data_IF_608732507845
#
_entry.id   IF_608732507845
#
_cell.length_a   1.000
_cell.length_b   1.000
_cell.length_c   1.000
_cell.angle_alpha   90.00
_cell.angle_beta   90.00
_cell.angle_gamma   90.00
#
_symmetry.space_group_name_H-M   'P 1'
#
loop_
_entity.id
_entity.type
_entity.pdbx_description
1 polymer ?
#
# COMPACT_ATOMS: atom_id res chain seq x y z
N UNK A 1 1.38 -0.53 5.42
CA UNK A 1 1.46 -0.12 6.53
C UNK A 1 0.65 0.83 7.35
N UNK A 2 0.86 0.42 8.65
CA UNK A 2 -0.83 1.47 9.71
C UNK A 2 0.00 2.17 9.85
N UNK A 3 -0.64 3.16 9.48
CA UNK A 3 -0.40 4.33 10.68
C UNK A 3 -1.24 4.82 11.69
N UNK A 4 -0.39 4.77 12.90
CA UNK A 4 -0.94 4.55 14.42
C UNK A 4 -1.37 6.23 14.06
N UNK A 5 -2.82 6.55 14.56
CA UNK A 5 -3.28 7.94 15.09
C UNK A 5 -3.07 8.10 16.59
N UNK A 6 -2.08 9.62 16.50
CA UNK A 6 -1.97 10.02 18.16
C UNK A 6 -3.84 10.57 18.96
N UNK A 7 -4.22 10.03 19.71
CA UNK A 7 -5.21 10.40 20.53
C UNK A 7 -5.15 11.47 20.98
N UNK A 8 -5.93 12.70 20.65
CA UNK A 8 -6.32 13.90 21.86
C UNK A 8 -6.42 14.02 22.91
N UNK A 9 -5.93 14.76 23.57
CA UNK A 9 -6.17 15.05 25.07
C UNK A 9 -7.76 14.85 25.58
N UNK A 10 -8.29 14.38 26.56
CA UNK A 10 -9.11 14.73 28.11
C UNK A 10 -9.22 13.08 28.53
N UNK A 11 -8.25 13.16 29.55
CA UNK A 11 -9.05 12.54 30.70
C UNK A 11 -7.76 12.49 31.83
N UNK A 12 -8.04 13.41 32.66
CA UNK A 12 -6.49 13.47 33.65
C UNK A 12 -6.87 12.48 34.55
N UNK A 13 -5.63 12.07 35.11
CA UNK A 13 -5.36 11.79 36.99
C UNK A 13 -5.11 10.21 37.11
N UNK A 14 -5.31 9.19 36.10
CA UNK A 14 -4.83 7.88 35.83
C UNK A 14 -3.98 7.49 35.39
N UNK A 15 -3.13 8.08 34.70
CA UNK A 15 -2.11 7.85 33.34
C UNK A 15 -0.16 7.75 33.94
N UNK A 16 -0.67 8.40 34.91
CA UNK A 16 0.79 9.12 35.17
C UNK A 16 1.67 8.11 35.71
N UNK A 17 1.38 6.98 36.68
CA UNK A 17 2.62 5.48 36.73
C UNK A 17 2.44 5.04 35.75
N UNK A 18 1.26 4.21 35.23
CA UNK A 18 1.61 3.49 33.95
C UNK A 18 2.54 4.14 32.47
N UNK A 19 2.52 5.55 32.39
CA UNK A 19 3.08 6.33 31.28
C UNK A 19 4.34 6.28 31.71
N UNK A 20 5.05 6.35 33.25
CA UNK A 20 6.16 6.26 33.34
C UNK A 20 7.43 5.17 33.12
N UNK A 21 6.64 4.21 33.92
CA UNK A 21 7.34 2.86 33.47
C UNK A 21 7.47 1.92 32.32
N UNK A 22 6.14 2.53 31.22
CA UNK A 22 6.89 1.96 30.18
C UNK A 22 7.62 2.68 28.82
N UNK A 23 7.14 4.39 29.08
CA UNK A 23 8.33 4.82 28.47
C UNK A 23 9.82 5.07 28.50
N UNK A 24 10.15 5.01 29.53
CA UNK A 24 11.86 5.37 29.66
C UNK A 24 12.12 4.36 28.76
N UNK A 25 12.06 3.10 29.37
CA UNK A 25 12.80 2.15 28.16
C UNK A 25 12.61 1.93 26.92
N UNK A 26 11.24 2.49 26.16
CA UNK A 26 11.64 2.95 25.03
C UNK A 26 11.88 3.79 24.09
N UNK A 27 12.06 5.09 25.49
CA UNK A 27 12.88 6.56 24.87
C UNK A 27 14.40 6.31 24.94
N UNK A 28 14.78 5.08 26.08
CA UNK A 28 16.35 5.28 25.94
C UNK A 28 16.59 3.81 25.35
N UNK A 29 15.71 3.18 24.36
CA UNK A 29 16.15 2.00 23.14
C UNK A 29 15.46 2.39 21.61
N UNK A 30 15.31 3.88 21.69
CA UNK A 30 15.37 4.96 20.34
C UNK A 30 13.98 3.99 19.95
N UNK A 31 13.09 3.42 20.34
CA UNK A 31 11.86 2.73 19.95
C UNK A 31 10.69 3.84 20.21
N UNK A 32 10.73 4.74 20.69
CA UNK A 32 9.40 5.43 20.60
C UNK A 32 10.01 6.77 20.12
N UNK A 33 11.11 6.89 19.35
CA UNK A 33 11.08 8.21 18.60
C UNK A 33 11.37 7.62 16.89
N UNK A 34 10.64 6.44 17.12
CA UNK A 34 11.27 5.67 15.72
C UNK A 34 12.39 5.56 14.95
N UNK A 35 13.82 5.90 15.31
CA UNK A 35 14.73 6.51 15.10
C UNK A 35 15.46 4.60 14.26
N UNK A 36 14.37 3.93 14.44
CA UNK A 36 15.39 2.39 13.99
C UNK A 36 14.18 2.26 13.03
N UNK A 37 12.75 2.96 12.91
CA UNK A 37 12.05 2.45 12.24
C UNK A 37 12.59 3.55 10.86
N UNK A 38 13.46 4.78 11.50
CA UNK A 38 13.55 6.38 10.52
C UNK A 38 14.92 5.58 9.48
N UNK A 39 16.03 4.61 10.36
CA UNK A 39 17.13 4.14 9.97
C UNK A 39 16.82 3.27 9.10
N UNK A 40 15.93 1.78 9.10
CA UNK A 40 15.44 0.91 8.19
C UNK A 40 14.42 1.49 7.14
N UNK A 41 14.07 2.95 7.09
CA UNK A 41 13.81 3.64 5.67
C UNK A 41 14.49 3.89 5.03
N UNK A 42 15.44 4.94 5.80
CA UNK A 42 16.80 5.09 4.57
C UNK A 42 17.15 4.62 4.05
N UNK A 43 17.46 3.51 4.55
CA UNK A 43 18.25 1.62 4.16
C UNK A 43 17.66 1.15 2.96
N UNK A 44 16.14 0.86 2.86
CA UNK A 44 15.31 0.93 2.15
C UNK A 44 15.46 1.67 0.79
N UNK A 45 15.26 2.95 1.61
CA UNK A 45 15.64 4.36 0.23
C UNK A 45 16.96 3.76 -0.52
N UNK A 46 17.87 3.34 -0.08
CA UNK A 46 19.23 3.48 -0.46
C UNK A 46 19.53 2.58 -1.28
N UNK A 47 18.81 1.23 -0.95
CA UNK A 47 18.85 0.32 -1.92
C UNK A 47 17.86 0.05 -2.93
N UNK A 48 16.64 0.96 -2.70
CA UNK A 48 15.96 1.55 -3.98
C UNK A 48 16.57 2.07 -5.23
N UNK A 49 17.17 3.15 -4.53
CA UNK A 49 18.21 4.16 -5.79
C UNK A 49 19.23 3.14 -6.49
N UNK A 50 19.72 2.27 -5.76
CA UNK A 50 20.90 1.49 -5.99
C UNK A 50 20.37 0.58 -7.02
N UNK A 51 19.52 0.48 -6.82
CA UNK A 51 18.20 -0.65 -7.90
C UNK A 51 17.97 -0.17 -8.95
N UNK A 52 17.72 0.75 -9.06
CA UNK A 52 17.31 1.66 -10.15
C UNK A 52 18.35 2.36 -11.10
N UNK A 53 19.67 2.31 -10.33
CA UNK A 53 21.20 2.73 -10.99
C UNK A 53 21.44 1.51 -11.47
N UNK A 54 21.13 0.44 -11.08
CA UNK A 54 21.35 -1.17 -11.49
C UNK A 54 21.35 -1.13 -13.31
N UNK A 55 22.10 -1.34 -14.65
CA UNK A 55 22.28 -1.02 -15.73
C UNK A 55 22.61 -2.74 -15.52
N UNK A 56 22.73 -4.17 -14.41
CA UNK A 56 22.43 -5.10 -14.88
C UNK A 56 21.19 -5.48 -14.55
N UNK A 57 20.97 -6.18 -15.46
CA UNK A 57 19.20 -7.17 -15.25
C UNK A 57 19.39 -8.78 -14.81
N UNK A 58 19.22 -9.01 -13.44
CA UNK A 58 19.06 -10.25 -13.14
C UNK A 58 18.52 -11.20 -14.36
N UNK A 59 19.88 -12.47 -14.74
CA UNK A 59 19.25 -13.32 -15.37
C UNK A 59 18.32 -14.52 -14.64
N UNK A 60 17.32 -13.69 -14.55
CA UNK A 60 16.04 -15.07 -13.95
C UNK A 60 14.82 -13.93 -13.61
N UNK A 61 14.87 -13.04 -13.76
CA UNK A 61 13.53 -11.92 -14.10
C UNK A 61 12.66 -12.42 -15.10
N UNK A 62 11.58 -13.00 -14.31
CA UNK A 62 10.77 -13.53 -15.28
C UNK A 62 9.95 -11.91 -16.22
N UNK A 63 10.68 -11.74 -17.29
CA UNK A 63 10.19 -10.47 -17.23
C UNK A 63 9.75 -10.24 -18.94
N UNK A 64 9.06 -9.92 -19.54
CA UNK A 64 8.45 -9.08 -20.64
C UNK A 64 9.14 -7.87 -21.19
N UNK A 65 9.44 -7.26 -20.07
CA UNK A 65 10.48 -5.92 -20.08
C UNK A 65 12.37 -6.23 -20.20
N UNK A 66 12.43 -6.31 -21.44
CA UNK A 66 14.03 -7.10 -21.98
C UNK A 66 14.88 -5.67 -22.26
N UNK A 67 13.77 -4.27 -22.10
CA UNK A 67 14.68 -2.96 -22.14
C UNK A 67 15.22 -2.30 -20.98
N UNK A 68 16.43 -1.67 -20.72
CA UNK A 68 17.00 -1.04 -19.52
C UNK A 68 15.93 0.03 -19.19
N UNK A 69 15.63 0.64 -20.58
CA UNK A 69 14.23 2.00 -20.63
C UNK A 69 12.88 1.66 -20.12
N UNK A 70 12.69 0.96 -20.29
CA UNK A 70 11.60 0.32 -19.96
C UNK A 70 11.67 -0.41 -18.51
N UNK A 71 12.26 -0.88 -18.08
CA UNK A 71 12.88 -0.98 -16.30
C UNK A 71 12.66 0.41 -15.76
N UNK A 72 13.71 1.15 -16.28
CA UNK A 72 13.42 2.35 -15.45
C UNK A 72 11.93 3.16 -15.57
N UNK A 73 11.31 2.94 -16.33
CA UNK A 73 10.64 3.77 -16.15
C UNK A 73 9.19 3.18 -15.46
N UNK A 74 9.20 1.53 -15.48
CA UNK A 74 8.07 0.98 -14.33
C UNK A 74 8.80 1.10 -13.20
N UNK A 75 10.21 1.66 -12.87
CA UNK A 75 10.17 1.66 -11.13
C UNK A 75 10.02 3.02 -10.87
N UNK A 76 10.42 4.25 -12.22
CA UNK A 76 9.52 5.47 -12.09
C UNK A 76 8.42 5.54 -11.68
N UNK A 77 7.47 4.97 -12.73
CA UNK A 77 6.11 4.61 -11.99
C UNK A 77 5.67 4.35 -10.75
N UNK A 78 5.98 3.16 -10.62
CA UNK A 78 6.34 2.68 -8.76
C UNK A 78 6.47 3.24 -7.75
N UNK A 79 7.41 4.14 -7.83
CA UNK A 79 7.68 5.09 -6.65
C UNK A 79 7.26 6.35 -7.14
N UNK A 80 6.55 7.30 -8.48
CA UNK A 80 5.18 7.85 -7.78
C UNK A 80 3.69 7.13 -7.45
N UNK A 81 3.55 6.12 -7.66
CA UNK A 81 2.19 5.71 -7.27
C UNK A 81 2.92 5.22 -5.69
N UNK A 82 3.88 4.93 -4.92
CA UNK A 82 4.42 4.67 -3.73
C UNK A 82 3.89 6.06 -2.66
N UNK A 83 4.21 7.09 -3.94
CA UNK A 83 4.41 8.91 -3.44
C UNK A 83 2.70 8.93 -3.14
N UNK A 84 2.62 8.76 -4.15
CA UNK A 84 0.67 9.30 -4.41
C UNK A 84 -0.26 8.89 -3.35
N UNK A 85 -0.27 7.13 -3.07
CA UNK A 85 -0.15 6.59 -1.60
C UNK A 85 -0.25 7.27 -0.51
N UNK A 86 0.80 7.24 -0.25
CA UNK A 86 2.25 8.06 1.34
C UNK A 86 0.90 9.28 1.22
N UNK A 87 0.80 10.41 0.10
CA UNK A 87 0.46 11.66 0.18
C UNK A 87 -0.85 11.54 0.81
N UNK A 88 -1.52 10.25 -0.11
CA UNK A 88 -2.68 9.97 0.24
C UNK A 88 -3.76 9.76 1.56
N UNK A 89 -2.85 8.64 2.08
CA UNK A 89 -3.30 8.49 3.67
C UNK A 89 -2.92 9.17 4.64
N UNK A 90 -1.82 9.95 4.21
CA UNK A 90 -0.85 10.99 5.43
C UNK A 90 -1.85 12.00 6.04
N UNK A 91 -2.14 11.86 7.22
CA UNK A 91 -2.82 12.86 7.53
C UNK A 91 -0.97 14.40 7.94
N UNK A 92 -1.61 14.90 6.64
CA UNK A 92 -1.28 16.60 7.10
C UNK A 92 -2.28 17.65 6.86
N UNK A 93 -1.34 18.55 7.56
CA UNK A 93 -2.37 20.04 8.06
C UNK A 93 -3.18 20.43 6.92
N UNK A 94 -2.46 20.31 5.34
CA UNK A 94 -3.03 20.71 4.45
C UNK A 94 -4.24 19.90 3.98
N UNK A 95 -4.20 18.48 4.40
CA UNK A 95 -5.01 17.94 3.87
C UNK A 95 -6.07 17.10 5.15
N UNK A 96 -7.13 17.54 5.34
CA UNK A 96 -7.93 17.45 6.16
C UNK A 96 -8.94 16.27 6.17
N UNK A 97 -8.67 15.33 6.99
CA UNK A 97 -9.33 13.70 6.58
C UNK A 97 -10.76 14.20 7.84
N UNK A 98 -12.02 13.84 6.98
CA UNK A 98 -13.42 13.79 7.69
C UNK A 98 -13.56 12.45 8.43
N UNK A 99 -14.06 12.33 9.43
CA UNK A 99 -14.99 11.00 10.34
C UNK A 99 -15.98 11.39 9.29
N UNK A 100 -16.23 9.50 8.28
CA UNK A 100 -17.57 9.41 8.01
C UNK A 100 -18.90 8.85 9.07
N UNK A 101 -17.90 7.98 9.99
CA UNK A 101 -18.75 7.46 10.82
C UNK A 101 -18.59 7.75 12.37
N UNK A 102 -19.90 7.70 13.51
CA UNK A 102 -19.61 7.86 14.36
C UNK A 102 -19.60 6.89 15.37
N UNK A 103 -19.13 6.15 15.09
CA UNK A 103 -18.98 4.67 15.78
C UNK A 103 -17.30 4.61 16.06
N UNK A 104 -17.04 4.43 17.23
CA UNK A 104 -15.57 4.30 17.69
C UNK A 104 -14.63 3.10 17.07
N UNK A 105 -15.55 2.02 16.74
CA UNK A 105 -14.55 0.74 15.95
C UNK A 105 -14.43 0.75 14.48
N UNK A 106 -15.45 1.41 13.69
CA UNK A 106 -15.57 1.27 12.63
C UNK A 106 -15.43 3.02 12.07
N UNK A 107 -14.20 3.60 12.18
CA UNK A 107 -14.11 5.34 11.96
C UNK A 107 -13.34 5.35 10.10
N UNK A 108 -14.32 4.87 9.17
CA UNK A 108 -14.03 5.84 7.83
C UNK A 108 -13.68 7.43 7.97
N UNK A 109 -12.83 7.65 7.06
CA UNK A 109 -12.36 8.72 6.91
C UNK A 109 -12.29 9.20 5.86
N UNK A 110 -12.25 10.49 5.09
CA UNK A 110 -12.16 10.52 3.79
C UNK A 110 -11.61 11.68 4.02
N UNK A 111 -10.99 11.86 2.75
CA UNK A 111 -11.05 13.33 2.07
C UNK A 111 -10.50 13.50 0.22
N UNK A 112 -10.85 14.81 0.15
CA UNK A 112 -10.69 14.98 -0.88
C UNK A 112 -10.08 16.56 -1.08
N UNK A 113 -8.91 16.33 -1.93
CA UNK A 113 -8.09 17.14 -2.70
C UNK A 113 -8.00 17.30 -3.97
N UNK A 114 -7.76 18.89 -4.39
CA UNK A 114 -8.06 19.18 -5.84
C UNK A 114 -6.34 19.03 -6.37
N UNK A 115 -6.05 17.91 -7.36
CA UNK A 115 -5.02 17.62 -7.83
C UNK A 115 -4.57 19.09 -8.97
N UNK A 116 -3.87 19.57 -9.12
CA UNK A 116 -3.78 20.35 -10.08
C UNK A 116 -2.18 20.63 -10.65
N UNK A 117 -0.70 20.78 -9.76
CA UNK A 117 0.08 20.94 -9.78
C UNK A 117 1.26 19.17 -9.72
N UNK A 118 0.24 18.35 -9.96
CA UNK A 118 1.22 16.78 -9.72
C UNK A 118 1.71 16.19 -11.29
N UNK A 119 2.65 16.31 -11.15
CA UNK A 119 3.59 15.98 -12.76
C UNK A 119 2.86 14.19 -12.79
N UNK A 120 2.76 14.35 -14.07
CA UNK A 120 1.99 12.44 -14.85
C UNK A 120 0.61 12.66 -14.12
N UNK A 121 0.07 12.78 -13.45
CA UNK A 121 -1.27 13.14 -12.79
C UNK A 121 -2.41 14.02 -13.75
N UNK A 122 -3.63 13.39 -14.35
CA UNK A 122 -4.41 14.62 -14.85
C UNK A 122 -4.56 15.89 -14.02
N UNK A 123 -4.61 17.02 -14.09
CA UNK A 123 -5.40 17.62 -13.28
C UNK A 123 -7.12 17.24 -13.04
N UNK A 124 -6.90 17.65 -11.41
CA UNK A 124 -8.53 16.55 -10.85
C UNK A 124 -9.00 16.74 -9.66
N UNK A 125 -9.99 16.11 -9.27
CA UNK A 125 -9.97 16.04 -7.65
C UNK A 125 -9.73 14.61 -7.30
N UNK A 126 -9.26 14.74 -6.08
CA UNK A 126 -8.83 13.18 -5.81
C UNK A 126 -9.48 12.72 -4.65
N UNK A 127 -10.37 11.57 -4.54
CA UNK A 127 -10.77 11.32 -3.32
C UNK A 127 -10.02 10.24 -2.59
N UNK A 128 -9.49 9.94 -1.38
CA UNK A 128 -9.39 9.26 -0.57
C UNK A 128 -10.24 8.87 0.44
N UNK A 129 -10.03 7.20 0.43
CA UNK A 129 -10.71 6.56 2.06
C UNK A 129 -9.85 5.84 2.17
N UNK A 130 -9.73 6.16 3.71
CA UNK A 130 -9.13 5.08 4.39
C UNK A 130 -9.86 4.40 5.76
N UNK A 131 -9.77 2.77 6.12
CA UNK A 131 -10.40 2.85 7.45
C UNK A 131 -8.98 2.15 7.78
N UNK A 132 -9.07 1.89 9.51
CA UNK A 132 -7.75 1.11 9.89
C UNK A 132 -8.75 0.51 11.25
N UNK A 133 -8.21 -0.98 10.99
CA UNK A 133 -8.74 -2.26 12.07
C UNK A 133 -7.72 -3.00 12.56
N UNK A 134 -7.33 -3.29 13.85
CA UNK A 134 -6.74 -3.59 14.27
C UNK A 134 -6.93 -5.56 13.82
N UNK A 135 -5.56 -6.56 13.84
CA UNK A 135 -5.70 -7.75 13.39
C UNK A 135 -4.35 -8.39 14.44
N UNK A 136 -4.91 -9.49 15.39
CA UNK A 136 -3.85 -10.25 15.84
C UNK A 136 -3.15 -11.02 15.21
N UNK A 137 -1.76 -10.13 14.33
CA UNK A 137 -1.11 -11.00 13.28
C UNK A 137 -0.03 -10.44 12.88
N UNK A 138 0.89 -11.24 12.78
CA UNK A 138 2.00 -10.56 12.59
C UNK A 138 2.33 -9.48 11.06
N UNK A 139 3.02 -8.45 11.17
CA UNK A 139 2.68 -7.57 10.06
C UNK A 139 3.55 -8.24 8.72
N UNK A 140 4.68 -8.99 9.17
CA UNK A 140 5.31 -9.71 8.11
C UNK A 140 3.84 -10.89 7.22
N UNK A 141 3.38 -11.34 8.22
CA UNK A 141 2.06 -12.58 7.77
C UNK A 141 1.29 -11.86 7.04
N UNK A 142 0.46 -10.52 7.26
CA UNK A 142 -0.23 -9.49 6.50
C UNK A 142 0.29 -9.18 5.80
N UNK A 143 1.52 -8.93 5.36
CA UNK A 143 2.32 -8.45 4.00
C UNK A 143 2.39 -9.34 2.99
N UNK A 144 2.95 -10.15 3.62
CA UNK A 144 3.10 -11.68 2.84
C UNK A 144 1.83 -12.37 1.82
N UNK A 145 0.88 -12.47 2.68
CA UNK A 145 -0.56 -12.18 2.40
C UNK A 145 -1.06 -11.57 1.44
N UNK A 146 -1.03 -9.92 1.32
CA UNK A 146 -1.34 -8.98 0.35
C UNK A 146 -0.61 -8.90 -0.58
N UNK A 147 1.00 -9.54 -0.43
CA UNK A 147 1.77 -9.57 -1.60
C UNK A 147 1.64 -10.97 -2.89
N UNK A 148 0.83 -11.90 -2.36
CA UNK A 148 0.40 -13.20 -2.95
C UNK A 148 -0.34 -13.16 -3.74
N UNK A 149 0.19 -13.93 -5.13
CA UNK A 149 -0.55 -13.65 -6.12
C UNK A 149 -2.12 -14.50 -6.30
N UNK A 150 -2.05 -15.42 -5.71
CA UNK A 150 -2.81 -16.70 -5.36
C UNK A 150 -3.97 -16.19 -3.98
N UNK A 151 -3.55 -15.40 -3.33
CA UNK A 151 -4.76 -14.82 -2.19
C UNK A 151 -5.23 -13.23 -2.37
N UNK A 152 -4.76 -13.23 -4.17
CA UNK A 152 -5.10 -11.58 -4.24
C UNK A 152 -6.42 -11.53 -4.81
N UNK A 153 -7.25 -12.71 -5.23
CA UNK A 153 -8.68 -12.79 -5.70
C UNK A 153 -9.92 -12.74 -4.11
N UNK A 154 -9.17 -12.78 -3.34
CA UNK A 154 -9.80 -12.86 -1.97
C UNK A 154 -10.18 -11.47 -1.38
N UNK A 155 -9.03 -10.47 -1.49
CA UNK A 155 -9.22 -8.93 -0.95
C UNK A 155 -9.43 -8.31 -1.89
N UNK A 156 -9.30 -7.93 -3.60
CA UNK A 156 -8.93 -7.18 -4.39
C UNK A 156 -9.96 -7.46 -5.44
N UNK A 157 -10.83 -6.37 -4.75
CA UNK A 157 -12.17 -6.65 -6.25
C UNK A 157 -11.91 -6.79 -7.34
N UNK A 158 -10.75 -6.07 -7.94
CA UNK A 158 -10.31 -5.95 -9.35
C UNK A 158 -9.73 -7.40 -10.07
N UNK A 159 -9.64 -8.57 -8.91
CA UNK A 159 -8.76 -9.19 -8.98
C UNK A 159 -10.25 -11.05 -8.97
N UNK A 160 -11.64 -10.67 -8.64
CA UNK A 160 -12.71 -11.30 -8.39
C UNK A 160 -13.08 -11.81 -9.82
N UNK A 161 -12.87 -13.56 -9.12
CA UNK A 161 -13.24 -14.46 -10.80
C UNK A 161 -12.09 -14.47 -11.76
N UNK A 162 -11.34 -13.75 -11.27
CA UNK A 162 -9.69 -13.85 -12.38
C UNK A 162 -8.82 -15.00 -12.12
N UNK A 163 -8.19 -15.15 -12.77
CA UNK A 163 -6.91 -15.97 -12.64
C UNK A 163 -5.73 -14.74 -12.49
N UNK A 164 -4.80 -14.45 -11.33
CA UNK A 164 -3.70 -13.44 -10.88
C UNK A 164 -2.59 -14.09 -11.79
N UNK A 165 -1.60 -13.76 -12.64
CA UNK A 165 -0.21 -14.15 -12.89
C UNK A 165 0.66 -12.76 -12.78
N UNK A 166 1.76 -13.51 -12.11
CA UNK A 166 2.64 -12.08 -12.49
C UNK A 166 3.41 -12.18 -13.51
N UNK A 167 3.83 -11.35 -14.20
CA UNK A 167 4.05 -11.09 -15.95
C UNK A 167 5.61 -10.64 -15.61
N UNK A 168 5.64 -10.05 -14.94
CA UNK A 168 7.23 -8.82 -14.53
C UNK A 168 7.29 -8.98 -13.16
N UNK A 169 8.69 -9.48 -12.58
CA UNK A 169 8.99 -9.25 -10.80
C UNK A 169 10.54 -8.53 -11.31
N UNK A 170 10.21 -7.33 -10.84
CA UNK A 170 12.06 -6.24 -10.72
C UNK A 170 12.31 -6.10 -8.90
N UNK A 171 13.68 -6.98 -8.65
CA UNK A 171 13.74 -6.64 -7.43
C UNK A 171 14.16 -5.56 -7.03
N UNK A 172 13.72 -4.76 -6.11
CA UNK A 172 14.20 -3.90 -5.23
C UNK A 172 14.86 -3.51 -3.93
N UNK A 173 15.95 -4.32 -4.42
CA UNK A 173 16.66 -3.95 -3.38
C UNK A 173 17.58 -5.54 -2.76
N UNK A 174 17.97 -5.73 -1.55
CA UNK A 174 18.77 -7.05 -1.07
C UNK A 174 17.45 -8.29 -0.63
N UNK A 175 16.71 -7.21 -0.09
CA UNK A 175 15.35 -8.07 -0.01
C UNK A 175 14.43 -8.76 -0.93
N UNK A 176 14.19 -10.30 -1.07
CA UNK A 176 13.55 -10.75 -2.37
C UNK A 176 12.05 -10.21 -2.06
N UNK A 177 11.90 -10.07 -0.97
CA UNK A 177 10.26 -9.35 -0.84
C UNK A 177 10.15 -7.84 -0.84
N UNK A 178 11.07 -7.37 -1.41
CA UNK A 178 11.12 -6.08 -1.83
C UNK A 178 11.04 -5.69 -3.53
N UNK A 179 9.82 -5.93 -4.12
CA UNK A 179 10.07 -5.93 -5.41
C UNK A 179 8.45 -5.01 -5.96
N UNK A 180 8.95 -4.81 -7.38
CA UNK A 180 7.82 -4.66 -8.55
C UNK A 180 7.34 -5.60 -9.33
N UNK A 181 6.04 -5.74 -9.06
CA UNK A 181 5.57 -6.80 -10.09
C UNK A 181 4.19 -6.51 -10.38
N UNK A 182 4.90 -6.45 -12.27
CA UNK A 182 3.68 -6.14 -13.25
C UNK A 182 2.42 -7.28 -12.74
N UNK A 183 1.19 -7.60 -12.73
CA UNK A 183 0.13 -8.59 -12.04
C UNK A 183 -0.70 -8.01 -13.43
N UNK A 184 -0.91 -9.35 -14.73
CA UNK A 184 -2.27 -9.37 -15.01
C UNK A 184 -3.25 -10.34 -14.32
N UNK A 185 -4.62 -9.91 -14.75
CA UNK A 185 -6.03 -10.51 -14.47
C UNK A 185 -6.62 -10.87 -15.76
N UNK A 186 -6.72 -12.56 -15.50
CA UNK A 186 -7.22 -13.39 -16.94
C UNK A 186 -8.88 -13.93 -16.24
N UNK A 187 -9.53 -13.23 -16.57
CA UNK A 187 -10.92 -13.54 -16.88
C UNK A 187 -11.16 -14.57 -17.58
N UNK A 188 -11.63 -15.60 -16.90
CA UNK A 188 -12.40 -16.74 -17.27
C UNK A 188 -14.40 -16.50 -18.03
N UNK A 189 -14.08 -16.47 -19.30
CA UNK A 189 -15.59 -16.21 -19.91
C UNK A 189 -16.67 -17.08 -19.47
N UNK A 190 -17.21 -17.09 -18.74
CA UNK A 190 -18.36 -17.56 -18.54
C UNK A 190 -19.45 -17.77 -19.35
N UNK A 191 -19.52 -18.09 -20.77
CA UNK A 191 -20.36 -18.15 -21.62
C UNK A 191 -22.10 -18.48 -21.47
N UNK A 192 -22.25 -18.83 -20.34
CA UNK A 192 -23.48 -19.00 -19.11
C UNK A 192 -24.67 -17.97 -18.87
N UNK A 193 -25.17 -16.68 -19.05
CA UNK A 193 -25.80 -15.91 -19.05
C UNK A 193 -26.42 -15.13 -20.05
N UNK A 194 -26.52 -15.41 -21.28
CA UNK A 194 -27.23 -15.07 -22.59
C UNK A 194 -28.42 -16.30 -23.26
N UNK A 195 -28.68 -17.09 -22.79
CA UNK A 195 -29.41 -18.18 -23.15
C UNK A 195 -30.73 -18.08 -22.65
N UNK A 196 -31.45 -17.53 -21.72
CA UNK A 196 -32.64 -16.96 -21.19
C UNK A 196 -33.39 -15.68 -21.50
N UNK A 197 -33.31 -15.21 -22.74
CA UNK A 197 -33.97 -13.85 -23.60
C UNK A 197 -34.40 -14.34 -24.33
N UNK A 198 -34.61 -15.92 -24.67
CA UNK A 198 -34.81 -16.10 -26.20
C UNK A 198 -36.15 -17.22 -25.94
N UNK A 199 -36.30 -17.29 -25.20
CA UNK A 199 -37.18 -18.52 -24.88
C UNK A 199 -38.81 -17.97 -24.34
N UNK A 200 -39.55 -16.73 -24.03
CA UNK A 200 -40.55 -15.96 -23.72
C UNK A 200 -41.32 -15.12 -25.35
N UNK A 201 -40.75 -15.44 -26.80
CA UNK A 201 -41.40 -15.28 -27.95
C UNK A 201 -42.12 -16.37 -28.79
N UNK A 202 -42.89 -17.17 -27.89
CA UNK A 202 -43.38 -18.44 -28.58
C UNK A 202 -44.95 -18.65 -27.68
#
# INVERSE_FOLDING_TARGET
MVILRSFGLSTLKWTTDVFTIYTEPLVNSGLAFGAKRWVGTLDRQCERLASAMAINIPIGDLCVITTPEGRKSILKLAERMVTSFCTGVGASTSHTWTTLSTTDSDAVRAMTRKSMDDPGRPPGIVLSAATSFWIPVRSKKVFDFLKDENHRSEWDILSNGGQVQEMAHIANGRDPGNCVSLLRVDYKFKPEQHADLTRELH
#
